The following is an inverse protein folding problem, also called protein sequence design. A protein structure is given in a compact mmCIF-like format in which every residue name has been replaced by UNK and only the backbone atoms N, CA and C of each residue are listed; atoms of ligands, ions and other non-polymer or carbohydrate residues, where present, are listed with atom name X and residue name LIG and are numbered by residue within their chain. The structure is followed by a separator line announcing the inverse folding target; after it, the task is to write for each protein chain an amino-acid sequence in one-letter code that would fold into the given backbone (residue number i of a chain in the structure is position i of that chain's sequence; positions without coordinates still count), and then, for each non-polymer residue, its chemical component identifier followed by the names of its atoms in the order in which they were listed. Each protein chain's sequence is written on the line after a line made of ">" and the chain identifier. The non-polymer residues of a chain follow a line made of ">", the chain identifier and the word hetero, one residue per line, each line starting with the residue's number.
data_IF_534798556068
#
_entry.id   IF_534798556068
#
_cell.length_a   1.000
_cell.length_b   1.000
_cell.length_c   1.000
_cell.angle_alpha   90.00
_cell.angle_beta   90.00
_cell.angle_gamma   90.00
#
_symmetry.space_group_name_H-M   'P 1'
#
loop_
_entity.id
_entity.type
_entity.pdbx_description
1 polymer ?
#
# COMPACT_ATOMS: atom_id res chain seq x y z
N UNK A 1 -19.93 -0.47 12.34
CA UNK A 1 -19.45 0.63 12.70
C UNK A 1 -20.16 0.91 11.58
N UNK A 2 -21.07 1.52 11.17
CA UNK A 2 -21.69 2.42 10.02
C UNK A 2 -21.67 3.68 9.96
N UNK A 3 -21.11 3.98 8.98
CA UNK A 3 -20.55 5.74 8.61
C UNK A 3 -21.43 7.00 9.30
N UNK A 4 -22.54 6.67 8.89
CA UNK A 4 -24.10 7.50 9.01
C UNK A 4 -24.32 7.80 10.78
N UNK A 5 -24.09 6.53 11.37
CA UNK A 5 -24.03 6.57 12.73
C UNK A 5 -22.80 7.61 13.54
N UNK A 6 -21.76 7.05 12.90
CA UNK A 6 -20.64 8.05 13.62
C UNK A 6 -21.13 9.66 13.16
N UNK A 7 -21.16 10.07 12.24
CA UNK A 7 -21.87 11.32 11.71
C UNK A 7 -23.01 11.94 12.68
N UNK A 8 -23.69 10.80 13.33
CA UNK A 8 -25.06 11.32 14.13
C UNK A 8 -24.93 11.82 15.36
N UNK A 9 -23.28 11.32 15.94
CA UNK A 9 -22.05 11.27 17.33
C UNK A 9 -22.57 13.20 17.71
N UNK A 10 -23.07 13.39 18.76
CA UNK A 10 -22.89 15.04 18.94
C UNK A 10 -21.84 15.18 19.34
N UNK A 11 -20.85 14.30 19.71
CA UNK A 11 -19.25 14.98 20.38
C UNK A 11 -18.79 14.81 18.90
N UNK A 12 -18.85 14.48 17.99
CA UNK A 12 -18.04 14.09 16.88
C UNK A 12 -17.57 16.13 16.37
N UNK A 13 -16.29 16.52 16.10
CA UNK A 13 -16.21 17.96 15.55
C UNK A 13 -16.50 18.16 14.07
N UNK A 14 -17.66 19.60 14.21
CA UNK A 14 -17.92 19.49 13.25
C UNK A 14 -16.90 19.74 11.72
N UNK A 15 -15.96 19.89 11.68
CA UNK A 15 -15.33 20.13 10.91
C UNK A 15 -14.90 18.31 10.16
N UNK A 16 -14.66 17.26 11.18
CA UNK A 16 -14.55 16.02 10.69
C UNK A 16 -16.46 15.62 10.52
N UNK A 17 -17.53 15.91 10.75
CA UNK A 17 -18.51 15.90 10.20
C UNK A 17 -18.78 16.24 9.07
N UNK A 18 -18.50 17.00 9.00
CA UNK A 18 -18.58 18.02 7.00
C UNK A 18 -17.68 16.96 6.03
N UNK A 19 -16.56 16.99 6.23
CA UNK A 19 -15.46 16.34 5.48
C UNK A 19 -16.51 14.52 5.55
N UNK A 20 -16.76 13.96 6.92
CA UNK A 20 -17.44 12.37 6.60
C UNK A 20 -18.90 12.45 5.81
N UNK A 21 -19.39 13.57 5.56
CA UNK A 21 -20.74 14.13 4.84
C UNK A 21 -20.59 14.24 2.93
N UNK A 22 -19.27 14.84 3.32
CA UNK A 22 -18.46 14.69 1.35
C UNK A 22 -17.88 13.42 1.19
N UNK A 23 -17.61 12.42 2.10
CA UNK A 23 -17.11 11.62 1.72
C UNK A 23 -18.75 10.66 1.08
N UNK A 24 -19.49 10.49 1.53
CA UNK A 24 -20.69 9.53 1.87
C UNK A 24 -21.64 10.25 0.19
N UNK A 25 -21.53 11.53 0.00
CA UNK A 25 -21.74 12.12 -1.10
C UNK A 25 -20.60 11.78 -2.40
N UNK A 26 -19.71 10.97 -2.04
CA UNK A 26 -18.80 10.86 -2.79
C UNK A 26 -17.93 12.15 -3.38
N UNK A 27 -18.03 12.79 -2.94
CA UNK A 27 -17.43 14.46 -3.28
C UNK A 27 -15.72 13.93 -2.87
N UNK A 28 -15.11 15.13 -3.18
CA UNK A 28 -13.39 14.78 -3.24
C UNK A 28 -13.31 15.89 -2.39
N UNK A 29 -12.70 14.95 -0.87
CA UNK A 29 -12.04 16.21 -0.01
C UNK A 29 -10.94 16.74 -0.43
N UNK A 30 -10.68 18.46 0.02
CA UNK A 30 -9.49 19.13 -0.16
C UNK A 30 -8.29 18.31 0.30
N UNK A 31 -7.43 19.27 0.22
CA UNK A 31 -5.83 19.03 0.90
C UNK A 31 -6.12 19.24 2.42
N UNK A 32 -6.42 20.69 2.60
CA UNK A 32 -6.65 20.79 3.91
C UNK A 32 -7.57 20.00 4.86
N UNK A 33 -8.66 19.13 3.99
CA UNK A 33 -9.33 18.94 4.88
C UNK A 33 -8.82 17.75 4.95
N UNK A 34 -7.55 16.78 4.12
CA UNK A 34 -7.29 15.76 4.44
C UNK A 34 -6.22 16.24 5.73
N UNK A 35 -5.62 17.07 5.73
CA UNK A 35 -4.65 17.59 6.93
C UNK A 35 -5.52 17.26 8.13
N UNK A 36 -6.84 17.96 8.14
CA UNK A 36 -7.65 18.34 9.36
C UNK A 36 -7.92 16.51 9.59
N UNK A 37 -8.27 15.84 9.07
CA UNK A 37 -8.98 14.43 9.13
C UNK A 37 -7.07 13.98 9.79
N UNK A 38 -6.40 13.88 9.51
CA UNK A 38 -4.76 13.34 10.03
C UNK A 38 -4.75 13.96 11.21
N UNK A 39 -5.06 15.23 11.53
CA UNK A 39 -4.75 16.00 13.07
C UNK A 39 -5.97 15.70 13.74
N UNK A 40 -6.83 15.72 13.51
CA UNK A 40 -8.18 15.74 14.06
C UNK A 40 -9.10 14.38 14.54
N UNK A 41 -8.58 13.17 13.44
CA UNK A 41 -9.52 12.20 13.16
C UNK A 41 -9.15 11.50 14.01
N UNK A 42 -9.96 10.39 14.80
CA UNK A 42 -9.37 9.31 15.46
C UNK A 42 -9.32 7.91 14.24
N UNK A 43 -8.81 6.93 15.07
CA UNK A 43 -8.26 6.03 13.76
C UNK A 43 -10.16 4.95 13.71
N UNK A 44 -10.93 5.20 14.48
CA UNK A 44 -12.19 4.46 14.36
C UNK A 44 -13.12 5.67 13.11
N UNK A 45 -13.14 6.45 13.41
CA UNK A 45 -13.61 7.33 12.07
C UNK A 45 -12.62 7.43 10.79
N UNK A 46 -11.31 7.43 10.99
CA UNK A 46 -10.74 7.54 9.84
C UNK A 46 -11.04 6.15 8.90
N UNK A 47 -11.00 4.96 9.77
CA UNK A 47 -11.26 3.28 9.18
C UNK A 47 -12.81 3.27 8.41
N UNK A 48 -13.60 4.23 9.16
CA UNK A 48 -15.00 4.36 8.47
C UNK A 48 -15.62 4.95 7.49
N UNK A 49 -14.52 5.92 7.50
CA UNK A 49 -14.70 6.47 6.15
C UNK A 49 -13.98 6.26 4.94
N UNK A 50 -12.54 5.32 5.05
CA UNK A 50 -11.96 4.44 4.17
C UNK A 50 -12.74 3.42 4.31
N UNK A 51 -13.13 2.59 4.71
CA UNK A 51 -14.07 1.15 4.49
C UNK A 51 -15.35 1.70 3.58
N UNK A 52 -15.88 2.65 3.96
CA UNK A 52 -17.21 3.14 3.08
C UNK A 52 -16.56 3.77 1.80
N UNK A 53 -15.45 4.45 1.25
CA UNK A 53 -14.79 3.95 0.38
C UNK A 53 -14.72 2.78 -0.27
N UNK A 54 -13.56 1.94 -0.02
CA UNK A 54 -13.38 0.55 -0.24
C UNK A 54 -14.59 0.16 -0.81
N UNK A 55 -15.54 -0.15 0.05
CA UNK A 55 -17.07 -0.35 -0.32
C UNK A 55 -17.49 -0.47 -1.24
N UNK A 56 -17.61 1.41 -1.62
CA UNK A 56 -18.14 1.88 -2.94
C UNK A 56 -17.89 1.35 -3.95
N UNK A 57 -16.44 1.17 -4.04
CA UNK A 57 -15.71 0.90 -5.14
C UNK A 57 -15.29 -0.26 -5.66
N UNK A 58 -15.53 -1.30 -4.86
CA UNK A 58 -14.87 -2.81 -4.47
C UNK A 58 -16.09 -3.61 -4.16
N UNK A 59 -17.22 -3.20 -3.73
CA UNK A 59 -18.03 -4.21 -2.51
C UNK A 59 -17.62 -4.87 -1.64
N UNK A 60 -17.12 -5.93 -1.17
CA UNK A 60 -16.78 -6.89 -0.44
C UNK A 60 -15.91 -7.12 -1.00
N UNK A 61 -15.36 -7.63 -2.12
CA UNK A 61 -14.04 -7.77 -2.51
C UNK A 61 -12.80 -7.18 -2.07
N UNK A 62 -11.76 -8.28 -1.62
CA UNK A 62 -10.53 -8.26 -1.72
C UNK A 62 -9.80 -8.49 -2.16
N UNK A 63 -8.92 -7.43 -3.04
CA UNK A 63 -7.69 -8.01 -3.78
C UNK A 63 -6.37 -8.18 -3.32
N UNK A 64 -5.76 -9.51 -3.60
CA UNK A 64 -4.13 -9.15 -3.42
C UNK A 64 -3.44 -9.95 -4.35
N UNK A 65 -2.31 -9.46 -4.53
CA UNK A 65 -0.80 -9.64 -5.73
C UNK A 65 -0.32 -10.83 -5.10
N UNK A 66 0.10 -12.05 -5.85
CA UNK A 66 0.85 -13.07 -5.58
C UNK A 66 1.80 -12.76 -6.84
N UNK A 67 3.35 -12.18 -6.10
CA UNK A 67 4.08 -11.78 -6.71
C UNK A 67 5.28 -12.99 -6.69
N UNK A 68 6.33 -12.91 -7.38
CA UNK A 68 7.55 -13.11 -7.34
C UNK A 68 8.38 -11.88 -7.05
N UNK A 69 9.73 -12.06 -7.26
CA UNK A 69 10.91 -10.92 -7.01
C UNK A 69 11.64 -12.05 -8.21
N UNK A 70 12.09 -11.40 -8.96
CA UNK A 70 13.66 -11.32 -10.02
C UNK A 70 14.59 -10.18 -9.56
N UNK A 71 15.90 -10.66 -8.83
CA UNK A 71 16.58 -9.96 -8.19
C UNK A 71 17.69 -10.16 -8.78
N UNK A 72 18.37 -9.62 -9.57
CA UNK A 72 19.82 -10.45 -10.89
C UNK A 72 20.84 -10.19 -9.77
N UNK A 73 20.92 -9.07 -8.91
CA UNK A 73 21.84 -8.78 -8.16
C UNK A 73 21.67 -8.14 -6.96
N UNK A 74 22.62 -8.31 -5.89
CA UNK A 74 22.13 -7.87 -4.45
C UNK A 74 23.34 -6.47 -4.44
N UNK A 75 24.07 -6.60 -5.46
CA UNK A 75 25.77 -5.73 -5.71
C UNK A 75 25.10 -4.66 -6.13
N UNK A 76 25.41 -3.28 -4.91
CA UNK A 76 24.65 -1.90 -5.09
C UNK A 76 25.21 -0.40 -4.86
N UNK A 77 25.34 0.11 -6.13
CA UNK A 77 26.26 1.57 -5.86
C UNK A 77 25.73 2.32 -4.78
N UNK A 78 24.52 2.13 -4.13
CA UNK A 78 24.32 3.13 -3.36
C UNK A 78 24.51 2.49 -1.98
N UNK A 79 24.29 3.23 -1.03
CA UNK A 79 24.67 2.24 0.51
C UNK A 79 23.84 3.60 1.18
N UNK A 80 22.06 2.57 1.33
CA UNK A 80 21.30 3.05 1.77
C UNK A 80 21.19 2.58 3.62
N UNK A 81 20.96 3.57 4.80
CA UNK A 81 21.35 3.13 5.77
C UNK A 81 20.43 2.21 6.48
N UNK A 82 19.66 1.77 5.82
CA UNK A 82 18.18 0.83 6.38
C UNK A 82 18.42 -0.43 5.32
N UNK A 83 19.16 -0.18 4.51
CA UNK A 83 19.22 -1.72 3.43
C UNK A 83 20.01 -2.99 4.07
N UNK A 84 19.62 -3.57 4.51
CA UNK A 84 20.50 -5.02 5.02
C UNK A 84 20.74 -5.74 3.70
N UNK A 85 20.12 -5.68 2.67
CA UNK A 85 20.26 -6.77 1.71
C UNK A 85 21.19 -6.01 0.70
N UNK A 86 21.81 -5.28 0.78
CA UNK A 86 22.68 -4.45 -0.77
C UNK A 86 23.82 -4.75 -0.27
N UNK A 87 25.23 -5.24 -1.00
CA UNK A 87 26.52 -5.18 -1.12
C UNK A 87 26.76 -3.85 -1.80
N UNK A 88 28.07 -3.29 -1.20
CA UNK A 88 28.51 -2.14 -2.24
C UNK A 88 29.49 -2.76 -2.83
N UNK A 89 29.88 -1.80 -4.19
CA UNK A 89 30.92 -2.35 -4.65
C UNK A 89 32.00 -2.78 -4.09
N UNK A 90 32.71 -2.22 -3.28
CA UNK A 90 34.08 -2.48 -2.31
C UNK A 90 33.59 -3.84 -1.51
N UNK A 91 32.87 -4.60 -1.27
CA UNK A 91 32.29 -5.94 -0.83
C UNK A 91 31.52 -7.17 -1.75
N UNK A 92 31.92 -6.56 -2.67
CA UNK A 92 31.36 -7.50 -3.84
C UNK A 92 31.70 -9.18 -3.87
N UNK A 93 32.37 -9.44 -3.19
CA UNK A 93 32.60 -10.45 -2.88
C UNK A 93 32.02 -11.64 -2.15
N UNK A 94 31.09 -10.89 -1.30
CA UNK A 94 30.05 -10.92 -0.68
C UNK A 94 28.66 -10.62 -1.22
N UNK A 95 28.51 -10.61 -2.20
CA UNK A 95 27.32 -10.27 -2.71
C UNK A 95 27.29 -11.17 -3.95
N UNK A 96 25.81 -11.36 -5.32
CA UNK A 96 25.87 -12.58 -5.92
C UNK A 96 25.17 -11.90 -7.11
N UNK A 97 25.41 -12.38 -8.39
CA UNK A 97 24.93 -11.83 -9.45
C UNK A 97 24.14 -12.75 -10.36
N UNK A 98 23.06 -13.26 -10.91
CA UNK A 98 22.56 -14.28 -11.46
C UNK A 98 22.79 -14.29 -13.00
N UNK A 99 22.62 -14.91 -13.58
CA UNK A 99 23.15 -15.31 -15.20
C UNK A 99 21.86 -15.00 -15.84
N UNK A 100 21.91 -14.82 -16.97
CA UNK A 100 20.26 -14.96 -17.90
C UNK A 100 19.36 -15.99 -17.53
N UNK A 101 20.49 -17.23 -17.64
CA UNK A 101 19.83 -18.47 -17.42
C UNK A 101 19.33 -18.74 -15.94
N UNK A 102 20.01 -19.12 -14.99
CA UNK A 102 19.57 -18.50 -13.80
C UNK A 102 18.01 -17.61 -13.61
N UNK A 103 18.16 -16.18 -13.94
CA UNK A 103 17.04 -15.37 -13.94
C UNK A 103 15.54 -16.34 -15.05
N UNK A 104 16.20 -17.20 -16.13
CA UNK A 104 15.21 -17.65 -16.96
C UNK A 104 14.36 -18.64 -16.16
N UNK A 105 15.29 -19.52 -15.41
CA UNK A 105 14.91 -20.91 -14.72
C UNK A 105 13.91 -20.22 -13.56
N UNK A 106 14.27 -19.08 -12.99
CA UNK A 106 13.30 -18.52 -12.03
C UNK A 106 11.96 -18.46 -12.30
N UNK A 107 11.63 -17.85 -13.45
CA UNK A 107 11.00 -17.44 -14.25
C UNK A 107 10.08 -18.90 -14.84
N UNK A 108 10.71 -19.94 -15.14
CA UNK A 108 10.44 -20.93 -15.79
C UNK A 108 8.70 -21.57 -14.11
N UNK A 109 10.46 -21.65 -13.33
CA UNK A 109 10.03 -22.30 -12.00
C UNK A 109 8.23 -21.69 -11.35
N UNK A 110 7.77 -20.71 -11.42
CA UNK A 110 6.52 -19.86 -11.56
C UNK A 110 5.26 -20.28 -12.89
N UNK A 111 5.67 -20.78 -13.93
CA UNK A 111 4.85 -21.24 -14.71
C UNK A 111 3.49 -22.48 -14.26
N UNK A 112 2.67 -21.76 -15.32
CA UNK A 112 1.47 -22.64 -13.98
C UNK A 112 1.07 -22.57 -13.09
N UNK A 113 1.41 -21.30 -11.84
CA UNK A 113 1.24 -21.28 -11.04
C UNK A 113 0.23 -19.92 -10.94
N UNK A 114 -0.23 -19.50 -10.10
CA UNK A 114 -1.42 -18.32 -10.12
C UNK A 114 -0.51 -17.14 -9.68
N UNK A 115 0.10 -17.21 -10.56
CA UNK A 115 0.85 -15.46 -10.40
C UNK A 115 0.42 -13.96 -11.08
N UNK A 116 0.13 -12.89 -10.12
CA UNK A 116 -0.50 -12.24 -10.78
C UNK A 116 0.65 -11.55 -11.19
N UNK A 117 1.98 -10.95 -10.81
CA UNK A 117 2.80 -9.82 -11.29
C UNK A 117 4.36 -10.65 -10.87
N UNK A 118 5.25 -9.67 -11.52
CA UNK A 118 6.63 -9.89 -11.19
C UNK A 118 7.39 -8.73 -11.16
N UNK A 119 7.93 -8.89 -10.12
CA UNK A 119 9.38 -7.16 -9.67
C UNK A 119 10.18 -7.65 -10.19
N UNK A 120 10.99 -6.64 -10.28
CA UNK A 120 12.28 -7.18 -11.28
C UNK A 120 13.25 -5.82 -10.93
#
# INVERSE_FOLDING_TARGET
>A
MNLNTLLEDTNLDISLRSIGQKVLKAERITFDEGVQLFEKGDLGFLGALANHVRERKNGNQTFFNRNFHIEPTNICVFSCKFCSYSRTLKNREEGWELSAEQILQKVKDYDGKPVTEVHI
#
